data_IF_412869057364
#
_entry.id   IF_412869057364
#
_cell.length_a   1.000
_cell.length_b   1.000
_cell.length_c   1.000
_cell.angle_alpha   90.00
_cell.angle_beta   90.00
_cell.angle_gamma   90.00
#
_symmetry.space_group_name_H-M   'P 1'
#
loop_
_entity.id
_entity.type
_entity.pdbx_description
1 polymer ?
#
# COMPACT_ATOMS: atom_id res chain seq x y z
N UNK A 1 -17.27 14.61 -59.19
CA UNK A 1 -16.49 14.93 -58.42
C UNK A 1 -16.99 15.20 -57.14
N UNK A 2 -16.51 13.95 -56.38
CA UNK A 2 -16.72 13.70 -55.09
C UNK A 2 -15.98 13.96 -54.35
N UNK A 3 -15.85 14.95 -53.20
CA UNK A 3 -15.33 15.59 -52.04
C UNK A 3 -15.14 14.25 -50.76
N UNK A 4 -14.30 13.50 -50.73
CA UNK A 4 -14.01 12.29 -49.69
C UNK A 4 -13.70 13.45 -48.07
N UNK A 5 -14.74 13.69 -47.58
CA UNK A 5 -14.64 14.53 -46.26
C UNK A 5 -13.58 12.96 -45.11
N UNK A 6 -12.74 13.35 -44.87
CA UNK A 6 -12.01 12.27 -43.89
C UNK A 6 -12.13 12.91 -42.46
N UNK A 7 -13.00 12.49 -41.60
CA UNK A 7 -12.87 12.56 -40.67
C UNK A 7 -11.89 11.80 -39.60
N UNK A 8 -11.02 12.66 -39.29
CA UNK A 8 -9.74 12.26 -38.16
C UNK A 8 -10.65 12.48 -36.50
N UNK A 9 -11.13 11.23 -36.26
CA UNK A 9 -11.31 11.14 -35.24
C UNK A 9 -10.37 10.84 -33.87
N UNK A 10 -9.73 12.32 -33.45
CA UNK A 10 -8.74 12.70 -32.53
C UNK A 10 -9.26 11.84 -31.07
N UNK A 11 -9.07 10.48 -30.90
CA UNK A 11 -9.13 9.74 -29.74
C UNK A 11 -8.26 10.35 -28.43
N UNK A 12 -8.85 11.48 -28.34
CA UNK A 12 -7.89 11.74 -26.42
C UNK A 12 -8.20 10.47 -25.90
N UNK A 13 -6.96 10.20 -25.22
CA UNK A 13 -6.41 9.51 -24.26
C UNK A 13 -6.80 10.62 -23.06
N UNK A 14 -7.81 10.80 -22.58
CA UNK A 14 -7.49 10.97 -21.21
C UNK A 14 -6.53 10.86 -20.36
N UNK A 15 -5.42 10.48 -20.09
CA UNK A 15 -4.31 10.29 -19.06
C UNK A 15 -5.08 11.37 -17.84
N UNK A 16 -5.51 10.58 -17.14
CA UNK A 16 -5.72 11.01 -15.27
C UNK A 16 -4.54 11.00 -14.96
N UNK A 17 -3.72 12.26 -15.24
CA UNK A 17 -2.39 12.69 -14.35
C UNK A 17 -3.29 12.63 -12.85
N UNK A 18 -2.73 11.76 -11.51
CA UNK A 18 -2.77 12.35 -10.82
C UNK A 18 -1.72 13.11 -9.96
N UNK A 19 -2.07 14.53 -10.66
CA UNK A 19 -1.06 15.48 -9.98
C UNK A 19 -1.48 15.21 -8.61
N UNK A 20 0.04 14.91 -8.16
CA UNK A 20 0.37 15.20 -6.74
C UNK A 20 0.94 17.21 -6.49
N UNK A 21 -0.31 17.32 -5.52
CA UNK A 21 -0.18 18.91 -5.27
C UNK A 21 1.58 19.17 -4.77
N UNK A 22 1.98 19.54 -5.57
CA UNK A 22 3.87 19.82 -5.28
C UNK A 22 3.97 21.06 -4.83
N UNK A 23 3.02 22.12 -4.59
CA UNK A 23 2.84 23.12 -3.65
C UNK A 23 2.42 22.61 -1.95
N UNK A 24 1.54 21.77 -2.00
CA UNK A 24 1.19 21.27 -0.82
C UNK A 24 2.19 20.29 0.05
N UNK A 25 2.59 19.65 -0.95
CA UNK A 25 4.16 18.98 -0.39
C UNK A 25 5.13 20.00 -0.50
N UNK A 26 5.82 21.67 -1.29
CA UNK A 26 6.19 22.15 -0.72
C UNK A 26 6.18 22.91 0.77
N UNK A 27 5.00 23.32 0.62
CA UNK A 27 4.64 23.61 2.35
C UNK A 27 4.62 22.96 3.35
N UNK A 28 4.39 21.35 3.42
CA UNK A 28 4.47 20.35 4.68
C UNK A 28 6.14 19.50 4.45
N UNK A 29 6.72 20.29 3.31
CA UNK A 29 8.29 19.44 3.57
C UNK A 29 9.10 21.00 4.41
N UNK A 30 8.53 22.35 4.15
CA UNK A 30 9.16 23.45 4.71
C UNK A 30 8.49 23.38 6.55
N UNK A 31 7.44 22.90 6.49
CA UNK A 31 7.40 22.69 7.84
C UNK A 31 7.73 21.37 8.62
N UNK A 32 8.00 20.35 8.03
CA UNK A 32 7.99 18.90 8.42
C UNK A 32 9.07 18.36 8.16
N UNK A 33 10.42 18.46 7.56
CA UNK A 33 11.49 18.37 6.79
C UNK A 33 11.28 16.74 6.76
N UNK A 34 11.34 15.89 7.75
CA UNK A 34 11.53 14.41 8.57
C UNK A 34 10.59 13.71 7.80
N UNK A 35 9.12 14.36 7.16
CA UNK A 35 7.97 13.59 6.97
C UNK A 35 8.31 12.39 6.09
N UNK A 36 7.84 11.44 5.97
CA UNK A 36 8.40 10.71 4.76
C UNK A 36 7.17 10.82 3.79
N UNK A 37 7.06 11.83 3.06
CA UNK A 37 5.82 11.80 2.39
C UNK A 37 5.96 11.06 0.87
N UNK A 38 5.11 9.77 0.82
CA UNK A 38 5.31 9.06 -0.30
C UNK A 38 4.07 9.29 -1.49
N UNK A 39 2.93 10.27 -1.21
CA UNK A 39 2.08 10.59 -2.41
C UNK A 39 1.03 12.06 -1.01
N UNK A 40 0.69 12.58 -2.24
CA UNK A 40 -0.11 13.76 -2.08
C UNK A 40 -1.47 13.44 -2.81
N UNK A 41 -2.98 13.21 -2.53
CA UNK A 41 -4.01 13.07 -3.22
C UNK A 41 -4.85 14.22 -2.79
N UNK A 42 -5.69 15.05 -3.95
CA UNK A 42 -6.91 15.12 -3.33
C UNK A 42 -7.88 14.57 -3.92
N UNK A 43 -8.98 14.49 -2.32
CA UNK A 43 -10.33 13.56 -1.95
C UNK A 43 -11.62 13.98 -2.52
N UNK A 44 -12.80 13.19 -3.00
CA UNK A 44 -13.75 13.45 -3.24
C UNK A 44 -13.98 13.85 -2.10
N UNK A 45 -13.45 14.70 -0.96
CA UNK A 45 -14.44 14.81 -0.21
C UNK A 45 -13.93 16.45 0.37
N UNK A 46 -14.69 17.10 0.22
CA UNK A 46 -14.42 18.86 0.52
C UNK A 46 -13.40 19.31 0.85
N UNK A 47 -12.41 19.47 -0.48
CA UNK A 47 -10.92 20.44 -0.77
C UNK A 47 -9.96 19.32 0.73
N UNK A 48 -10.19 18.10 0.97
CA UNK A 48 -9.41 17.36 1.99
C UNK A 48 -8.60 16.31 1.14
N UNK A 49 -7.20 16.84 1.26
CA UNK A 49 -6.14 16.12 0.64
C UNK A 49 -5.64 14.70 1.19
N UNK A 50 -5.32 13.58 0.68
CA UNK A 50 -4.53 12.73 1.84
C UNK A 50 -3.07 12.80 1.29
N UNK A 51 -2.28 12.63 2.52
CA UNK A 51 -0.84 12.34 2.70
C UNK A 51 -0.61 11.19 3.04
N UNK A 52 0.22 10.25 1.98
CA UNK A 52 0.39 8.88 1.88
C UNK A 52 1.80 9.04 2.84
N UNK A 53 2.09 8.75 3.91
CA UNK A 53 3.62 8.89 4.82
C UNK A 53 4.25 7.28 4.79
N UNK A 54 3.60 6.36 3.88
CA UNK A 54 4.29 5.21 3.91
C UNK A 54 3.65 4.07 5.24
N UNK A 55 3.18 4.42 5.89
CA UNK A 55 2.46 3.14 6.91
C UNK A 55 1.58 3.46 7.37
N UNK A 56 0.44 5.34 7.10
CA UNK A 56 -0.34 5.69 7.51
C UNK A 56 -1.02 6.98 6.75
N UNK A 57 -2.09 7.12 6.60
CA UNK A 57 -2.85 8.40 5.79
C UNK A 57 -2.72 9.08 6.60
N UNK A 58 -2.29 10.47 6.76
CA UNK A 58 -2.86 11.66 7.49
C UNK A 58 -3.62 12.57 6.34
N UNK A 59 -4.84 13.19 6.86
CA UNK A 59 -5.16 14.33 6.04
C UNK A 59 -5.51 15.72 6.83
N UNK A 60 -5.45 16.77 4.73
CA UNK A 60 -5.24 18.06 5.12
C UNK A 60 -6.18 18.99 4.50
N UNK A 61 -5.89 20.35 4.37
CA UNK A 61 -6.35 20.84 3.24
C UNK A 61 -4.93 21.50 2.18
N UNK A 62 -5.72 21.69 1.22
CA UNK A 62 -4.43 22.51 0.25
C UNK A 62 -3.51 23.09 0.88
N UNK A 63 -4.00 24.12 1.63
CA UNK A 63 -3.15 25.59 2.55
C UNK A 63 -2.50 25.24 3.63
N UNK A 64 -2.50 23.72 4.27
CA UNK A 64 -2.04 23.00 5.33
C UNK A 64 -2.04 23.88 6.52
N UNK A 65 -3.64 23.90 6.88
CA UNK A 65 -3.93 24.93 8.24
C UNK A 65 -4.40 24.10 9.12
N UNK A 66 -4.49 22.62 8.80
CA UNK A 66 -4.93 21.55 9.74
C UNK A 66 -3.87 20.30 9.57
N UNK A 67 -3.94 19.01 10.51
CA UNK A 67 -3.80 17.86 9.93
C UNK A 67 -4.73 17.18 11.17
N UNK A 68 -5.21 16.24 10.34
CA UNK A 68 -6.13 14.92 10.97
C UNK A 68 -5.19 13.78 11.54
N UNK A 69 -4.49 13.53 11.85
CA UNK A 69 -3.70 12.15 12.38
C UNK A 69 -4.59 11.24 12.55
N UNK A 70 -4.34 9.55 12.59
CA UNK A 70 -5.13 8.52 12.79
C UNK A 70 -6.91 8.70 12.28
N UNK A 71 -7.13 9.80 11.76
CA UNK A 71 -8.21 10.25 11.13
C UNK A 71 -8.93 9.01 10.42
N UNK A 72 -10.04 8.98 10.08
CA UNK A 72 -10.63 7.95 9.31
C UNK A 72 -11.83 8.63 8.38
N UNK A 73 -11.63 8.40 7.11
CA UNK A 73 -12.97 8.61 6.52
C UNK A 73 -13.76 7.58 6.37
N UNK A 74 -15.18 7.19 6.89
CA UNK A 74 -16.24 6.29 6.57
C UNK A 74 -17.53 7.00 5.66
N UNK A 75 -17.72 5.86 4.69
CA UNK A 75 -18.96 5.98 4.00
C UNK A 75 -20.31 6.17 4.50
N UNK A 76 -21.23 7.30 5.30
CA UNK A 76 -22.25 6.96 6.10
C UNK A 76 -23.57 6.15 5.43
N UNK A 77 -22.98 5.79 4.62
CA UNK A 77 -24.45 5.09 3.98
C UNK A 77 -23.94 3.42 3.76
N UNK A 78 -22.47 2.95 3.36
CA UNK A 78 -22.02 1.56 3.42
C UNK A 78 -21.46 1.33 4.77
N UNK A 79 -21.23 1.85 5.49
CA UNK A 79 -19.66 1.50 6.44
C UNK A 79 -19.26 1.27 6.41
N UNK A 80 -18.23 1.41 5.11
CA UNK A 80 -17.12 1.19 4.39
C UNK A 80 -15.83 1.98 5.25
N UNK A 81 -14.86 1.67 5.47
CA UNK A 81 -14.06 2.57 5.82
C UNK A 81 -12.75 2.96 4.83
N UNK A 82 -13.08 4.01 4.12
CA UNK A 82 -12.22 4.19 2.77
C UNK A 82 -10.89 4.57 2.86
N UNK A 83 -10.53 4.86 4.24
CA UNK A 83 -8.97 5.00 4.83
C UNK A 83 -8.55 3.88 4.89
N UNK A 84 -9.10 2.72 5.14
CA UNK A 84 -8.66 1.37 5.84
C UNK A 84 -8.78 1.17 3.62
N UNK A 85 -9.53 0.75 2.86
CA UNK A 85 -9.46 0.20 1.63
C UNK A 85 -8.26 1.05 1.12
N UNK A 86 -8.01 2.47 1.10
CA UNK A 86 -7.00 3.12 0.89
C UNK A 86 -5.57 2.61 0.96
N UNK A 87 -5.90 2.46 2.42
CA UNK A 87 -4.14 2.07 2.75
C UNK A 87 -3.37 1.01 2.18
N UNK A 88 -4.99 -0.47 2.33
CA UNK A 88 -4.59 -1.55 1.83
C UNK A 88 -4.12 -1.87 0.26
N UNK A 89 -3.96 -0.31 -0.53
CA UNK A 89 -4.15 -0.21 -1.94
C UNK A 89 -2.83 0.20 -2.26
N UNK A 90 -2.47 1.47 -1.06
CA UNK A 90 -1.24 2.21 -1.13
C UNK A 90 -0.06 0.97 -0.86
N UNK A 91 -0.24 -0.15 -0.09
CA UNK A 91 0.41 -0.80 0.95
C UNK A 91 0.89 -1.98 0.33
N UNK A 92 -0.50 -2.30 -1.05
CA UNK A 92 0.00 -3.67 -1.53
C UNK A 92 1.15 -3.85 -2.24
N UNK A 93 1.74 -4.97 -1.79
CA UNK A 93 3.05 -5.50 -2.60
C UNK A 93 2.86 -6.62 -3.51
N UNK A 94 3.12 -6.22 -4.94
CA UNK A 94 3.29 -7.15 -6.22
C UNK A 94 4.04 -8.06 -5.53
N UNK A 95 3.64 -9.72 -5.54
CA UNK A 95 4.01 -10.56 -5.35
C UNK A 95 5.31 -11.28 -6.04
N UNK A 96 5.23 -10.87 -7.22
CA UNK A 96 6.11 -10.93 -8.43
C UNK A 96 7.64 -9.99 -7.55
N UNK A 97 7.61 -8.86 -7.31
CA UNK A 97 8.87 -8.08 -7.24
C UNK A 97 9.34 -8.66 -5.99
N UNK A 98 8.94 -10.25 -5.07
CA UNK A 98 9.26 -10.16 -3.91
C UNK A 98 10.98 -10.83 -4.40
N UNK A 99 12.14 -10.96 -3.96
CA UNK A 99 13.23 -11.37 -4.02
C UNK A 99 12.77 -12.91 -3.52
N UNK A 100 12.28 -13.80 -4.05
CA UNK A 100 11.88 -15.08 -3.88
C UNK A 100 13.42 -16.24 -3.51
N UNK A 101 14.05 -15.57 -4.38
CA UNK A 101 15.77 -16.35 -4.04
C UNK A 101 15.92 -16.16 -2.69
N UNK A 102 15.77 -15.49 -1.99
CA UNK A 102 16.31 -15.12 -0.66
C UNK A 102 15.37 -15.89 0.46
N UNK A 103 14.25 -16.07 -0.08
CA UNK A 103 13.21 -16.66 0.95
C UNK A 103 13.36 -18.61 0.88
N UNK A 104 13.29 -18.59 2.52
CA UNK A 104 12.98 -20.09 2.32
C UNK A 104 12.01 -20.90 1.95
N UNK A 105 12.34 -21.71 1.39
CA UNK A 105 10.83 -22.27 0.38
C UNK A 105 10.58 -23.65 0.99
N UNK A 106 9.30 -23.68 1.11
CA UNK A 106 8.57 -24.90 1.92
C UNK A 106 7.38 -25.25 0.27
N UNK A 107 7.50 -26.27 -0.16
CA UNK A 107 6.34 -26.78 -0.73
C UNK A 107 5.32 -27.84 -0.10
N UNK A 108 4.39 -28.16 -0.61
CA UNK A 108 3.14 -28.68 0.39
C UNK A 108 2.51 -29.20 -0.67
N UNK A 109 1.81 -30.55 -1.16
CA UNK A 109 0.95 -30.89 -1.64
C UNK A 109 1.57 -30.38 -3.25
N UNK A 110 0.25 -29.68 -3.85
CA UNK A 110 0.36 -29.31 -5.25
C UNK A 110 1.24 -27.73 -5.63
N UNK A 111 1.62 -26.99 -4.48
CA UNK A 111 2.21 -25.74 -4.71
C UNK A 111 1.84 -24.52 -5.07
N UNK A 112 0.40 -25.01 -5.72
CA UNK A 112 0.06 -23.91 -6.83
C UNK A 112 -0.22 -22.20 -5.83
N UNK A 113 -1.29 -22.40 -5.10
CA UNK A 113 -0.89 -21.39 -4.34
C UNK A 113 0.31 -20.66 -3.62
N UNK A 114 0.41 -19.55 -3.73
CA UNK A 114 1.76 -19.44 -2.89
C UNK A 114 1.11 -18.05 -2.18
N UNK A 115 1.79 -18.34 -0.91
CA UNK A 115 2.19 -17.27 0.41
C UNK A 115 3.98 -16.58 0.67
N UNK A 116 4.21 -15.65 0.78
CA UNK A 116 5.25 -14.91 1.70
C UNK A 116 4.86 -14.49 2.91
N UNK A 117 5.79 -14.87 3.75
CA UNK A 117 5.86 -14.91 5.12
C UNK A 117 7.10 -13.82 5.68
N UNK A 118 6.86 -12.92 6.08
CA UNK A 118 8.30 -11.67 7.06
C UNK A 118 8.30 -12.46 8.40
N UNK A 119 9.08 -13.36 8.74
CA UNK A 119 9.22 -13.88 10.37
C UNK A 119 10.23 -13.60 10.96
N UNK A 120 10.09 -14.04 12.22
CA UNK A 120 11.60 -13.68 13.18
C UNK A 120 11.09 -14.73 14.04
N UNK A 121 12.77 -15.53 13.86
CA UNK A 121 13.14 -16.78 14.79
C UNK A 121 12.69 -16.73 16.35
N UNK A 122 12.67 -15.81 16.66
CA UNK A 122 12.39 -15.75 18.35
C UNK A 122 11.09 -15.21 18.62
N UNK A 123 10.18 -14.70 17.60
CA UNK A 123 8.79 -13.56 18.07
C UNK A 123 7.90 -15.31 18.39
N UNK A 124 7.25 -15.30 19.62
CA UNK A 124 6.64 -16.90 19.80
C UNK A 124 5.08 -16.70 19.00
N UNK A 125 5.04 -15.29 18.72
CA UNK A 125 3.49 -15.13 17.38
C UNK A 125 3.97 -16.23 16.55
N UNK A 126 5.25 -15.68 15.38
CA UNK A 126 5.56 -16.38 14.17
C UNK A 126 5.86 -18.04 14.58
N UNK A 127 6.09 -18.33 15.34
CA UNK A 127 6.61 -19.79 15.70
C UNK A 127 5.14 -20.40 16.08
N UNK A 128 3.87 -19.53 16.61
CA UNK A 128 2.92 -20.39 16.78
C UNK A 128 1.77 -20.26 15.77
N UNK A 129 1.97 -19.12 14.29
CA UNK A 129 1.76 -19.30 13.15
C UNK A 129 2.31 -20.32 11.77
N UNK A 130 3.46 -20.60 12.43
CA UNK A 130 4.15 -21.73 11.69
C UNK A 130 3.63 -23.55 12.47
N UNK A 131 3.68 -23.18 13.64
CA UNK A 131 3.44 -24.64 14.31
C UNK A 131 1.97 -25.12 13.92
N UNK A 132 1.32 -23.59 14.59
CA UNK A 132 -0.64 -24.14 14.32
C UNK A 132 -1.47 -23.99 13.22
N UNK A 133 -1.06 -22.93 12.20
CA UNK A 133 -1.69 -22.54 11.22
C UNK A 133 -1.09 -23.37 10.08
N UNK A 134 -0.22 -22.83 9.93
CA UNK A 134 0.79 -23.00 8.37
C UNK A 134 1.03 -24.59 8.45
N UNK A 135 1.22 -25.57 9.47
CA UNK A 135 1.44 -26.85 9.58
C UNK A 135 -0.01 -27.41 9.09
N UNK A 136 -0.96 -26.93 8.98
CA UNK A 136 -2.50 -27.38 8.61
C UNK A 136 -2.53 -27.50 7.16
N UNK A 137 -2.05 -26.63 6.56
CA UNK A 137 -2.45 -26.05 5.29
C UNK A 137 -1.66 -26.94 4.06
N UNK A 138 -2.01 -27.25 3.25
CA UNK A 138 -1.82 -28.08 2.05
C UNK A 138 -2.12 -27.33 0.81
N UNK A 139 -1.43 -28.05 -0.17
CA UNK A 139 -1.46 -27.13 -1.29
C UNK A 139 -1.02 -25.64 -1.93
N UNK A 140 0.09 -25.49 -0.96
CA UNK A 140 0.86 -24.08 -0.72
C UNK A 140 2.17 -24.21 -0.92
N UNK A 141 2.60 -22.96 -1.78
CA UNK A 141 4.36 -22.78 -1.52
C UNK A 141 3.93 -22.37 -1.17
N UNK A 142 5.11 -22.01 0.23
CA UNK A 142 5.81 -20.89 1.58
C UNK A 142 6.71 -20.34 1.16
N UNK A 143 6.85 -18.85 0.95
CA UNK A 143 7.73 -18.17 1.30
C UNK A 143 8.30 -17.81 2.35
N UNK A 144 9.43 -18.00 2.92
CA UNK A 144 9.43 -17.10 4.24
C UNK A 144 10.55 -16.68 4.14
N UNK A 145 10.57 -15.14 4.16
CA UNK A 145 11.22 -14.36 4.84
C UNK A 145 11.88 -14.06 6.49
N UNK A 146 13.20 -14.42 6.60
CA UNK A 146 14.07 -13.93 7.54
C UNK A 146 13.89 -12.56 8.46
N UNK A 147 13.37 -11.87 9.11
CA UNK A 147 12.65 -10.68 9.50
C UNK A 147 13.02 -10.32 11.16
N UNK A 148 14.22 -10.17 11.98
CA UNK A 148 14.70 -10.01 13.25
C UNK A 148 13.85 -8.64 13.45
N UNK A 149 13.09 -8.83 14.28
CA UNK A 149 12.74 -7.51 14.80
C UNK A 149 13.54 -6.85 16.17
N UNK A 150 13.14 -5.43 16.39
CA UNK A 150 14.21 -5.12 17.25
C UNK A 150 14.24 -5.21 18.76
N UNK A 151 13.01 -5.55 18.78
CA UNK A 151 12.47 -6.16 20.36
C UNK A 151 13.20 -7.54 20.80
N UNK A 152 13.78 -8.05 19.55
CA UNK A 152 14.11 -9.89 19.80
C UNK A 152 16.00 -9.57 18.99
N UNK A 153 16.88 -9.29 20.11
CA UNK A 153 18.30 -8.40 19.93
C UNK A 153 18.87 -9.82 19.54
N UNK A 154 18.23 -11.65 19.72
CA UNK A 154 19.13 -12.75 19.77
C UNK A 154 18.57 -12.88 18.44
N UNK A 155 17.87 -12.51 17.62
CA UNK A 155 17.14 -13.18 16.36
C UNK A 155 18.29 -12.75 15.12
N UNK A 156 19.59 -12.01 14.89
CA UNK A 156 20.07 -11.23 14.32
C UNK A 156 20.80 -12.71 13.85
#
# INVERSE_FOLDING_TARGET
MIKIISIFLCLFFHFIAFADDDTLREIMKNTYPELPIKSIQKTDYNDLYEVFIGSQIIYTNDTFDFLIVEGRVVDPKTKIDLTELRLEELTRINFNDLPLSDAIKVVKGDGKRKIAIFSDVDCPYCKRLEKKELSNIDNITIYTFLYPLAIHPEAE
#
